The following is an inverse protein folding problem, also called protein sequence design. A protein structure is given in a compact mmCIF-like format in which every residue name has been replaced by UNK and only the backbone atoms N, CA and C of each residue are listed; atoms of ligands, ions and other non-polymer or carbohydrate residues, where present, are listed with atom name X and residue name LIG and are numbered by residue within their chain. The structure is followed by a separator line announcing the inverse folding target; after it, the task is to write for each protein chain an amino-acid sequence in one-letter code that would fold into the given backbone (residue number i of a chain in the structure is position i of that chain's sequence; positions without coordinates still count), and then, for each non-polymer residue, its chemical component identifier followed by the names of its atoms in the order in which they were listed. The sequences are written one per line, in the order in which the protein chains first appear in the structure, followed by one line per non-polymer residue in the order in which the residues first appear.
data_IF_193358119553
#
_entry.id   IF_193358119553
#
_cell.length_a   1.000
_cell.length_b   1.000
_cell.length_c   1.000
_cell.angle_alpha   90.00
_cell.angle_beta   90.00
_cell.angle_gamma   90.00
#
_symmetry.space_group_name_H-M   'P 1'
#
loop_
_entity.id
_entity.type
_entity.pdbx_description
1 polymer ?
#
# COMPACT_ATOMS: atom_id res chain seq x y z
N UNK A 1 -2.38 -15.12 54.22
CA UNK A 1 -3.53 -15.91 53.74
C UNK A 1 -4.00 -15.77 52.33
N UNK A 2 -4.08 -16.84 51.75
CA UNK A 2 -3.58 -18.04 51.57
C UNK A 2 -3.74 -18.97 49.96
N UNK A 3 -3.01 -19.21 49.52
CA UNK A 3 -2.98 -20.03 48.28
C UNK A 3 -3.83 -21.26 48.25
N UNK A 4 -5.21 -21.13 48.41
CA UNK A 4 -6.21 -22.49 47.88
C UNK A 4 -5.98 -22.65 46.57
N UNK A 5 -6.37 -23.92 45.98
CA UNK A 5 -5.85 -24.70 46.51
C UNK A 5 -5.80 -25.75 44.66
N UNK A 6 -5.08 -27.23 45.32
CA UNK A 6 -5.36 -28.08 43.75
C UNK A 6 -6.37 -28.81 44.79
N UNK A 7 -6.91 -30.35 43.96
CA UNK A 7 -7.70 -31.44 43.17
C UNK A 7 -7.04 -31.54 42.18
N UNK A 8 -7.02 -32.69 41.20
CA UNK A 8 -6.26 -34.24 41.73
C UNK A 8 -5.87 -35.35 41.18
N UNK A 9 -4.80 -35.93 40.97
CA UNK A 9 -4.42 -37.17 40.87
C UNK A 9 -4.52 -37.62 38.95
N UNK A 10 -3.74 -38.80 38.76
CA UNK A 10 -3.09 -40.00 39.82
C UNK A 10 -2.01 -40.53 38.79
N UNK A 11 -1.21 -41.15 39.64
CA UNK A 11 -0.48 -42.33 39.40
C UNK A 11 -0.06 -43.09 37.96
N UNK A 12 0.68 -43.88 37.81
CA UNK A 12 1.75 -44.48 38.42
C UNK A 12 3.49 -44.96 37.81
N UNK A 13 4.51 -45.37 38.83
CA UNK A 13 6.04 -45.38 38.23
C UNK A 13 5.78 -47.08 38.47
N UNK A 14 6.56 -47.77 37.55
CA UNK A 14 7.53 -48.47 37.68
C UNK A 14 8.94 -49.14 36.90
N UNK A 15 9.58 -49.38 37.42
CA UNK A 15 11.16 -49.82 36.58
C UNK A 15 11.61 -51.31 36.36
N UNK A 16 12.40 -51.40 35.53
CA UNK A 16 13.49 -52.43 35.67
C UNK A 16 14.31 -53.27 34.23
N UNK A 17 15.48 -53.26 33.59
CA UNK A 17 16.46 -54.28 33.21
C UNK A 17 16.83 -54.82 32.84
N UNK A 18 17.40 -54.83 31.19
CA UNK A 18 18.11 -56.39 30.74
C UNK A 18 17.90 -56.90 29.54
N UNK A 19 19.22 -57.22 29.11
CA UNK A 19 19.38 -58.37 28.43
C UNK A 19 19.26 -58.61 26.88
N UNK A 20 19.84 -58.42 25.88
CA UNK A 20 20.91 -58.88 24.59
C UNK A 20 21.24 -60.18 24.74
N UNK A 21 21.84 -61.17 23.61
CA UNK A 21 22.74 -60.33 22.32
C UNK A 21 22.55 -61.15 20.98
N UNK A 22 23.67 -60.22 20.22
CA UNK A 22 24.31 -61.55 18.92
C UNK A 22 23.34 -61.36 17.89
N UNK A 23 24.03 -60.65 16.52
CA UNK A 23 25.45 -60.46 15.72
C UNK A 23 25.60 -60.12 14.49
N UNK A 24 26.65 -60.47 13.54
CA UNK A 24 27.63 -59.93 13.59
C UNK A 24 28.74 -59.54 12.36
N UNK A 25 29.56 -58.77 12.04
CA UNK A 25 30.67 -59.00 11.23
C UNK A 25 30.43 -57.80 10.28
N UNK A 26 31.44 -57.25 9.69
CA UNK A 26 32.91 -56.93 9.93
C UNK A 26 33.25 -55.81 8.69
N UNK A 27 34.67 -55.27 9.38
CA UNK A 27 35.22 -54.49 8.71
C UNK A 27 34.88 -53.08 7.33
N UNK A 28 35.71 -52.31 6.97
CA UNK A 28 37.08 -51.98 7.26
C UNK A 28 37.69 -50.36 7.69
N UNK A 29 38.80 -50.03 8.67
CA UNK A 29 39.52 -48.91 8.42
C UNK A 29 39.29 -47.03 7.71
N UNK A 30 40.13 -46.33 8.82
CA UNK A 30 40.46 -45.15 8.66
C UNK A 30 40.06 -44.38 7.46
N UNK A 31 40.55 -42.77 7.81
CA UNK A 31 41.06 -41.95 8.70
C UNK A 31 41.02 -40.79 8.81
N UNK A 32 41.16 -39.40 9.40
CA UNK A 32 41.47 -39.43 10.70
C UNK A 32 41.38 -38.33 11.53
N UNK A 33 41.28 -38.15 12.86
CA UNK A 33 41.25 -36.76 13.56
C UNK A 33 40.99 -35.26 13.35
N UNK A 34 40.12 -34.86 14.82
CA UNK A 34 40.54 -33.92 15.74
C UNK A 34 40.19 -32.08 14.87
N UNK A 35 39.16 -31.95 15.01
CA UNK A 35 38.28 -30.58 15.44
C UNK A 35 39.46 -29.56 16.09
N UNK A 36 38.89 -28.44 15.76
CA UNK A 36 39.04 -27.00 15.96
C UNK A 36 38.14 -26.27 16.31
N UNK A 37 37.41 -26.38 17.26
CA UNK A 37 36.32 -24.83 17.18
C UNK A 37 36.77 -23.55 17.58
N UNK A 38 36.90 -22.80 16.58
CA UNK A 38 36.51 -20.98 16.90
C UNK A 38 35.36 -20.63 16.68
N UNK A 39 34.80 -20.35 17.72
CA UNK A 39 33.53 -19.02 17.44
C UNK A 39 33.90 -17.92 17.14
N UNK A 40 33.45 -17.55 15.98
CA UNK A 40 33.85 -16.42 15.20
C UNK A 40 31.98 -15.06 15.54
N UNK A 41 32.16 -14.45 15.87
CA UNK A 41 30.53 -13.81 16.08
C UNK A 41 30.45 -13.17 14.89
N UNK A 42 29.94 -14.13 14.09
CA UNK A 42 29.53 -13.44 12.40
C UNK A 42 28.52 -12.21 12.52
N UNK A 43 28.66 -10.92 12.70
CA UNK A 43 28.04 -9.89 12.80
C UNK A 43 26.84 -10.04 10.99
N UNK A 44 25.71 -9.83 10.91
CA UNK A 44 24.80 -10.01 9.72
C UNK A 44 25.21 -8.90 8.38
N UNK A 45 26.57 -9.47 7.99
CA UNK A 45 27.47 -8.08 7.09
C UNK A 45 27.54 -8.72 5.87
N UNK A 46 26.42 -9.61 5.77
CA UNK A 46 26.84 -10.08 4.07
C UNK A 46 25.95 -9.31 2.38
N UNK A 47 24.97 -8.31 3.50
CA UNK A 47 23.97 -8.29 2.39
C UNK A 47 23.88 -7.14 1.70
N UNK A 48 24.72 -6.07 1.57
CA UNK A 48 24.99 -4.73 0.58
C UNK A 48 25.85 -4.65 -0.40
N UNK A 49 26.84 -5.27 0.13
CA UNK A 49 28.00 -5.32 -0.85
C UNK A 49 27.65 -5.49 -2.48
N UNK A 50 26.99 -5.33 -2.88
CA UNK A 50 26.66 -5.74 -4.42
C UNK A 50 25.72 -4.82 -5.58
N UNK A 51 25.74 -3.51 -4.47
CA UNK A 51 25.55 -2.52 -5.14
C UNK A 51 27.15 -1.74 -5.70
N UNK A 52 26.67 -0.84 -6.54
CA UNK A 52 27.31 0.18 -6.76
C UNK A 52 27.34 1.03 -5.83
N UNK A 53 28.63 1.71 -5.22
CA UNK A 53 28.37 2.72 -3.88
C UNK A 53 27.60 4.21 -4.77
N UNK A 54 28.25 4.12 -6.06
CA UNK A 54 27.30 5.45 -6.92
C UNK A 54 26.46 5.65 -7.39
N UNK A 55 25.89 4.50 -7.68
CA UNK A 55 23.94 3.91 -8.31
C UNK A 55 23.31 4.96 -7.49
N UNK A 56 22.33 5.29 -8.40
CA UNK A 56 21.33 6.60 -7.67
C UNK A 56 20.08 5.43 -7.40
N UNK A 57 19.59 5.03 -6.38
CA UNK A 57 18.49 4.16 -5.69
C UNK A 57 17.20 5.28 -6.17
N UNK A 58 16.59 4.66 -7.15
CA UNK A 58 15.85 5.91 -7.79
C UNK A 58 15.29 6.04 -6.49
N UNK A 59 13.83 5.24 -5.74
CA UNK A 59 13.02 5.39 -4.88
C UNK A 59 14.01 6.18 -3.52
N UNK A 60 15.14 6.52 -3.46
CA UNK A 60 16.06 7.12 -1.97
C UNK A 60 15.36 8.76 -2.85
N UNK A 61 16.23 8.93 -4.68
CA UNK A 61 16.23 10.02 -4.97
C UNK A 61 14.97 10.59 -4.95
N UNK A 62 14.31 10.15 -5.09
CA UNK A 62 12.66 11.19 -5.11
C UNK A 62 12.24 11.04 -3.94
N UNK A 63 13.16 11.09 -2.80
CA UNK A 63 12.49 11.24 -1.30
C UNK A 63 13.83 12.24 -0.31
N UNK A 64 14.78 12.59 -1.21
CA UNK A 64 15.88 13.35 -0.73
C UNK A 64 15.23 15.24 -0.88
N UNK A 65 15.37 15.50 -0.04
CA UNK A 65 15.05 16.81 -0.01
C UNK A 65 16.52 18.01 -0.47
N UNK A 66 17.58 17.56 -0.75
CA UNK A 66 18.78 17.73 -1.18
C UNK A 66 18.75 17.73 -2.41
N UNK A 67 17.57 16.99 -3.06
CA UNK A 67 17.72 16.98 -4.85
C UNK A 67 16.72 17.88 -5.06
N UNK A 68 17.69 18.91 -6.25
CA UNK A 68 16.36 20.08 -6.92
C UNK A 68 15.80 19.20 -7.95
N UNK A 69 14.12 18.84 -7.53
CA UNK A 69 13.13 18.72 -8.08
C UNK A 69 12.15 19.68 -8.49
N UNK A 70 11.86 19.37 -10.11
CA UNK A 70 11.03 20.50 -10.39
C UNK A 70 9.38 19.53 -11.04
N UNK A 71 8.16 19.75 -10.83
CA UNK A 71 7.37 19.53 -11.43
C UNK A 71 7.39 19.76 -12.96
N UNK A 72 7.44 19.37 -14.24
CA UNK A 72 6.95 19.66 -15.65
C UNK A 72 5.99 19.41 -16.10
N UNK A 73 4.96 18.36 -15.57
CA UNK A 73 3.74 18.63 -15.86
C UNK A 73 2.67 18.07 -14.99
N UNK A 74 1.64 18.52 -14.78
CA UNK A 74 0.28 18.02 -13.95
C UNK A 74 -0.45 18.01 -14.80
N UNK A 75 -1.62 17.12 -14.75
CA UNK A 75 -2.55 16.67 -15.61
C UNK A 75 -3.68 15.89 -14.94
N UNK A 76 -4.80 16.40 -14.77
CA UNK A 76 -6.03 15.83 -14.27
C UNK A 76 -6.36 14.53 -15.75
N UNK A 77 -6.26 13.87 -15.70
CA UNK A 77 -7.18 12.59 -16.47
C UNK A 77 -8.32 12.08 -16.86
N UNK A 78 -9.34 11.99 -15.46
CA UNK A 78 -10.53 11.74 -14.74
C UNK A 78 -11.16 12.92 -13.63
N UNK A 79 -12.14 13.19 -13.65
CA UNK A 79 -12.81 14.40 -12.72
C UNK A 79 -14.38 14.16 -12.89
N UNK A 80 -15.09 13.15 -11.71
CA UNK A 80 -15.88 12.93 -11.68
C UNK A 80 -16.29 13.72 -10.22
N UNK A 81 -17.43 14.75 -10.70
CA UNK A 81 -17.57 15.64 -9.02
C UNK A 81 -19.84 16.22 -9.06
N UNK A 82 -20.21 15.20 -8.70
CA UNK A 82 -21.59 15.09 -8.97
C UNK A 82 -22.60 14.47 -7.78
N UNK A 83 -23.83 15.04 -7.80
CA UNK A 83 -24.45 14.42 -6.74
C UNK A 83 -25.61 13.41 -6.94
N UNK A 84 -25.39 13.28 -8.38
CA UNK A 84 -26.44 12.30 -9.04
C UNK A 84 -26.15 10.52 -9.34
N UNK A 85 -25.54 10.95 -8.85
CA UNK A 85 -24.88 9.06 -9.29
C UNK A 85 -25.40 8.28 -7.77
N UNK A 86 -26.48 7.17 -8.09
CA UNK A 86 -26.95 6.25 -7.36
C UNK A 86 -26.04 5.78 -6.01
N UNK A 87 -26.71 5.29 -4.90
CA UNK A 87 -25.80 4.64 -3.71
C UNK A 87 -26.91 3.92 -3.60
N UNK A 88 -26.76 2.73 -3.07
CA UNK A 88 -27.31 1.07 -2.72
C UNK A 88 -28.17 1.94 -1.27
N UNK A 89 -29.59 1.53 -1.13
CA UNK A 89 -30.30 2.11 -0.40
C UNK A 89 -30.05 1.70 0.80
N UNK A 90 -29.26 0.74 1.67
CA UNK A 90 -28.76 0.66 3.09
C UNK A 90 -27.77 2.67 2.92
N UNK A 91 -26.86 2.95 2.07
CA UNK A 91 -26.13 4.24 2.79
C UNK A 91 -27.64 5.13 2.75
N UNK A 92 -28.48 5.37 1.90
CA UNK A 92 -29.50 6.20 2.22
C UNK A 92 -30.27 6.40 3.68
N UNK A 93 -30.72 4.94 4.05
CA UNK A 93 -31.31 4.35 5.11
C UNK A 93 -30.38 4.97 6.19
N UNK A 94 -29.17 4.55 6.57
CA UNK A 94 -28.21 5.04 7.37
C UNK A 94 -27.18 6.02 7.45
N UNK A 95 -27.57 6.90 6.64
CA UNK A 95 -27.69 8.59 6.71
C UNK A 95 -29.04 9.34 7.24
N UNK A 96 -30.38 8.49 7.37
CA UNK A 96 -31.26 8.61 8.39
C UNK A 96 -31.22 9.21 9.93
N UNK A 97 -32.00 10.07 10.47
CA UNK A 97 -31.92 10.45 12.24
C UNK A 97 -32.70 9.31 12.36
N UNK A 98 -31.91 8.77 13.98
CA UNK A 98 -32.58 7.63 14.66
C UNK A 98 -33.96 7.56 14.96
N UNK A 99 -34.23 9.08 15.00
CA UNK A 99 -35.92 9.18 15.26
C UNK A 99 -36.76 9.08 13.72
N UNK A 100 -35.89 9.36 12.47
CA UNK A 100 -36.63 8.87 11.53
C UNK A 100 -36.73 7.00 11.32
N UNK A 101 -35.78 6.55 11.57
CA UNK A 101 -35.93 5.14 11.50
C UNK A 101 -36.39 4.64 12.26
N UNK A 102 -36.98 4.66 13.69
CA UNK A 102 -37.36 4.53 14.22
C UNK A 102 -39.19 4.45 13.76
N UNK A 103 -39.11 5.54 13.17
CA UNK A 103 -40.89 5.78 12.69
C UNK A 103 -40.66 5.24 11.53
N UNK A 104 -39.72 4.49 10.76
CA UNK A 104 -39.88 4.06 9.18
C UNK A 104 -39.35 2.83 9.55
N UNK A 105 -39.18 1.81 10.15
CA UNK A 105 -38.03 0.34 10.58
C UNK A 105 -38.10 -0.10 9.13
N UNK A 106 -37.09 -0.84 9.17
CA UNK A 106 -36.39 -1.61 8.00
C UNK A 106 -37.35 -2.89 7.96
N UNK A 107 -38.91 -3.00 6.94
CA UNK A 107 -39.33 -3.98 6.52
C UNK A 107 -38.64 -4.79 5.89
N UNK A 108 -39.71 -5.88 5.53
CA UNK A 108 -38.57 -7.64 5.02
C UNK A 108 -38.62 -6.94 3.25
N UNK A 109 -39.66 -6.06 3.11
CA UNK A 109 -39.51 -5.90 1.62
C UNK A 109 -38.38 -4.80 1.23
N UNK A 110 -38.16 -3.88 2.42
CA UNK A 110 -36.78 -2.81 1.86
C UNK A 110 -35.29 -3.30 2.74
N UNK A 111 -34.85 -4.60 2.95
CA UNK A 111 -34.45 -5.18 3.74
C UNK A 111 -33.61 -6.10 2.63
N UNK A 112 -34.73 -6.77 1.00
CA UNK A 112 -34.71 -7.07 0.00
C UNK A 112 -33.96 -5.78 -0.82
N UNK A 113 -34.49 -4.98 -0.76
CA UNK A 113 -34.09 -3.16 -1.53
C UNK A 113 -32.15 -3.03 -0.89
N UNK A 114 -31.72 -3.39 -0.15
CA UNK A 114 -31.04 -3.10 0.82
C UNK A 114 -29.07 -2.78 -0.41
N UNK A 115 -29.07 -3.82 -1.06
CA UNK A 115 -28.10 -3.32 -2.16
C UNK A 115 -28.50 -2.64 -3.55
N UNK A 116 -29.79 -2.24 -3.59
CA UNK A 116 -30.48 -1.82 -5.22
C UNK A 116 -29.70 -0.27 -5.05
N UNK A 117 -29.02 -0.13 -6.29
CA UNK A 117 -28.66 1.36 -6.86
C UNK A 117 -29.93 2.68 -6.88
N UNK A 118 -30.07 3.12 -6.20
CA UNK A 118 -31.03 3.78 -6.71
C UNK A 118 -30.69 5.49 -6.16
N UNK A 119 -31.44 6.75 -6.51
CA UNK A 119 -31.47 7.73 -6.04
C UNK A 119 -31.89 8.21 -4.56
N UNK A 120 -31.30 9.52 -3.75
CA UNK A 120 -32.09 9.77 -2.72
C UNK A 120 -33.58 9.87 -3.10
N UNK A 121 -34.11 10.42 -3.98
CA UNK A 121 -35.60 10.11 -4.34
C UNK A 121 -36.09 9.34 -4.25
N UNK A 122 -35.75 8.16 -4.80
CA UNK A 122 -36.52 6.83 -4.95
C UNK A 122 -36.06 6.05 -3.98
N UNK A 123 -35.56 6.44 -2.69
CA UNK A 123 -35.17 5.86 -1.55
C UNK A 123 -35.78 6.32 -0.66
N UNK A 124 -36.35 7.49 -0.43
CA UNK A 124 -37.45 8.22 0.13
C UNK A 124 -38.84 8.14 -0.27
N UNK A 125 -39.22 7.65 -1.35
CA UNK A 125 -40.20 7.16 -2.50
C UNK A 125 -40.76 5.63 -1.58
N UNK A 126 -39.50 4.97 -1.46
CA UNK A 126 -39.16 3.62 -0.84
C UNK A 126 -40.01 3.47 0.75
N UNK A 127 -39.24 4.47 1.42
CA UNK A 127 -39.45 4.45 2.90
C UNK A 127 -40.84 5.41 3.06
N UNK A 128 -41.30 6.16 2.03
CA UNK A 128 -42.50 7.04 2.53
C UNK A 128 -41.77 8.48 3.51
N UNK A 129 -40.78 8.69 3.03
CA UNK A 129 -40.66 10.04 3.47
C UNK A 129 -40.36 11.18 2.80
N UNK A 130 -39.79 12.68 3.09
CA UNK A 130 -39.61 13.38 1.70
C UNK A 130 -38.27 13.24 1.27
N UNK A 131 -38.31 13.46 0.47
CA UNK A 131 -36.36 13.56 -0.10
C UNK A 131 -35.29 14.56 0.82
N UNK A 132 -36.12 15.50 0.76
CA UNK A 132 -34.87 16.18 1.72
C UNK A 132 -34.84 15.82 3.01
N UNK A 133 -34.94 14.84 4.03
CA UNK A 133 -34.51 14.37 4.97
C UNK A 133 -33.42 13.35 4.44
N UNK A 134 -33.21 12.62 3.25
CA UNK A 134 -32.03 11.97 2.85
C UNK A 134 -30.93 12.87 2.27
N UNK A 135 -29.80 13.20 2.91
CA UNK A 135 -28.40 13.78 2.51
C UNK A 135 -28.13 13.30 1.36
N UNK A 136 -27.72 14.50 0.16
CA UNK A 136 -27.41 13.55 -0.48
C UNK A 136 -25.70 13.98 -1.29
N UNK A 137 -24.60 13.02 -0.70
CA UNK A 137 -23.16 13.24 -1.16
C UNK A 137 -22.93 13.75 -2.56
N UNK A 138 -22.00 14.74 -2.17
CA UNK A 138 -20.75 14.46 -3.54
C UNK A 138 -20.23 13.77 -3.71
N UNK A 139 -20.46 13.07 -4.97
CA UNK A 139 -19.44 11.85 -5.50
C UNK A 139 -18.22 12.58 -6.12
N UNK A 140 -16.88 12.55 -5.31
CA UNK A 140 -16.31 12.66 -5.64
C UNK A 140 -15.13 11.93 -6.39
N UNK A 141 -14.41 11.70 -7.60
CA UNK A 141 -13.49 10.75 -8.28
C UNK A 141 -12.57 11.77 -8.88
N UNK A 142 -11.56 12.13 -8.54
CA UNK A 142 -10.70 12.91 -9.70
C UNK A 142 -8.93 11.94 -9.66
N UNK A 143 -8.71 11.59 -10.81
CA UNK A 143 -7.43 10.79 -10.98
C UNK A 143 -6.57 11.75 -11.79
N UNK A 144 -5.16 11.88 -11.40
CA UNK A 144 -4.08 13.05 -12.59
C UNK A 144 -2.93 12.05 -12.67
N UNK A 145 -2.17 12.30 -13.47
CA UNK A 145 -0.81 12.13 -13.72
C UNK A 145 0.50 12.70 -13.35
N UNK A 146 1.29 13.11 -12.66
CA UNK A 146 2.32 14.41 -12.52
C UNK A 146 3.84 13.88 -13.28
N UNK A 147 4.45 14.73 -13.82
CA UNK A 147 5.94 14.49 -14.16
C UNK A 147 6.89 15.07 -13.04
N UNK A 148 7.82 14.30 -12.46
CA UNK A 148 8.92 15.53 -12.27
C UNK A 148 10.01 15.16 -12.89
N UNK A 149 11.06 16.32 -12.21
CA UNK A 149 12.68 16.67 -13.52
C UNK A 149 13.27 16.82 -12.72
N UNK A 150 14.48 16.36 -12.21
CA UNK A 150 16.16 17.04 -12.23
C UNK A 150 17.11 16.76 -13.06
N UNK A 151 17.67 18.27 -13.03
CA UNK A 151 18.26 18.14 -14.33
C UNK A 151 19.48 18.23 -13.91
N UNK A 152 19.98 17.63 -12.49
CA UNK A 152 21.21 17.43 -12.01
C UNK A 152 21.27 15.76 -12.36
N UNK A 153 20.47 15.01 -12.43
CA UNK A 153 20.61 13.62 -12.42
C UNK A 153 20.27 13.54 -13.68
N UNK A 154 19.54 14.46 -14.55
CA UNK A 154 18.65 13.69 -16.16
C UNK A 154 18.05 12.99 -16.33
N UNK A 155 17.07 13.13 -15.13
CA UNK A 155 15.97 12.13 -14.69
C UNK A 155 14.58 12.65 -14.62
N UNK A 156 13.79 12.25 -15.13
CA UNK A 156 12.14 12.35 -15.42
C UNK A 156 11.44 10.97 -14.91
N UNK A 157 10.62 11.19 -13.89
CA UNK A 157 9.66 10.35 -13.14
C UNK A 157 8.49 10.67 -13.63
N UNK A 158 7.27 10.23 -14.04
CA UNK A 158 6.16 9.78 -13.73
C UNK A 158 5.21 9.26 -13.08
N UNK A 159 5.08 9.89 -12.40
CA UNK A 159 3.63 9.38 -11.21
C UNK A 159 2.08 10.17 -11.53
N UNK A 160 1.25 8.66 -10.39
CA UNK A 160 -0.16 9.23 -10.95
C UNK A 160 -0.71 8.99 -9.38
N UNK A 161 -2.07 9.60 -9.56
CA UNK A 161 -2.18 10.04 -8.16
C UNK A 161 -3.63 10.42 -8.30
N UNK A 162 -4.85 9.95 -7.36
CA UNK A 162 -5.94 10.06 -7.07
C UNK A 162 -6.48 10.71 -5.31
N UNK A 163 -7.81 10.95 -5.56
CA UNK A 163 -7.65 11.30 -4.15
C UNK A 163 -8.32 10.37 -3.13
N UNK A 164 -8.85 8.86 -3.81
CA UNK A 164 -9.38 8.17 -3.39
C UNK A 164 -9.16 6.79 -4.25
N UNK A 165 -9.04 5.13 -3.54
CA UNK A 165 -9.04 3.77 -4.38
C UNK A 165 -10.24 3.32 -4.90
N UNK A 166 -11.54 4.08 -3.81
CA UNK A 166 -12.66 4.02 -4.55
C UNK A 166 -12.82 4.31 -5.69
N UNK A 167 -14.27 4.11 -6.31
CA UNK A 167 -14.76 4.31 -7.52
C UNK A 167 -15.57 6.08 -7.37
N UNK A 168 -15.75 6.39 -6.58
CA UNK A 168 -15.97 7.46 -6.03
C UNK A 168 -16.12 7.50 -4.54
N UNK A 169 -15.57 8.73 -4.10
CA UNK A 169 -15.62 9.15 -2.35
C UNK A 169 -16.95 9.62 -2.20
N UNK A 170 -17.57 9.72 -1.52
CA UNK A 170 -18.67 10.14 -0.56
C UNK A 170 -18.42 11.12 0.16
N UNK A 171 -19.43 12.83 -0.31
CA UNK A 171 -18.59 13.75 0.90
C UNK A 171 -19.87 14.40 1.24
N UNK A 172 -20.19 14.94 2.29
CA UNK A 172 -21.53 15.60 2.77
C UNK A 172 -20.92 16.79 3.14
N UNK A 173 -21.05 17.60 1.88
CA UNK A 173 -20.97 19.07 2.19
C UNK A 173 -21.88 19.67 1.06
N UNK A 174 -22.44 21.29 1.58
CA UNK A 174 -23.14 22.07 0.84
C UNK A 174 -22.61 22.51 -0.31
N UNK A 175 -21.42 23.10 -0.45
CA UNK A 175 -20.93 23.43 -1.68
C UNK A 175 -20.01 22.28 -2.26
N UNK A 176 -19.81 22.28 -3.66
CA UNK A 176 -18.81 21.46 -4.68
C UNK A 176 -17.19 21.89 -4.62
N UNK A 177 -17.37 23.36 -4.15
CA UNK A 177 -15.80 23.84 -3.84
C UNK A 177 -15.29 22.49 -2.28
N UNK A 178 -16.02 22.76 -1.49
CA UNK A 178 -16.08 22.25 0.13
C UNK A 178 -15.65 20.75 -0.36
N UNK A 179 -16.42 20.05 -1.13
CA UNK A 179 -16.26 18.66 -1.61
C UNK A 179 -15.27 18.33 -2.10
N UNK A 180 -14.78 18.66 -3.35
CA UNK A 180 -13.36 18.52 -3.38
C UNK A 180 -12.25 18.92 -2.92
N UNK A 181 -12.39 20.27 -1.91
CA UNK A 181 -11.00 20.05 -0.63
C UNK A 181 -11.44 19.00 -0.07
N UNK A 182 -12.10 18.62 0.43
CA UNK A 182 -12.48 17.56 1.34
C UNK A 182 -11.39 16.55 0.80
N UNK A 183 -12.27 16.30 -0.39
CA UNK A 183 -11.86 14.89 -0.77
C UNK A 183 -9.81 14.42 -1.38
N UNK A 184 -9.46 15.70 -1.40
CA UNK A 184 -8.02 15.86 -1.45
C UNK A 184 -6.85 16.09 -0.56
N UNK A 185 -7.69 15.64 1.25
CA UNK A 185 -6.63 15.53 2.07
C UNK A 185 -6.14 14.61 2.36
N UNK A 186 -6.77 13.29 1.66
CA UNK A 186 -6.25 12.11 2.11
C UNK A 186 -5.74 11.44 0.52
N UNK A 187 -5.13 12.62 -0.67
CA UNK A 187 -5.05 12.07 -1.63
C UNK A 187 -3.45 10.83 -1.63
N UNK A 188 -3.75 9.94 -2.52
CA UNK A 188 -2.14 9.13 -2.51
C UNK A 188 -1.96 8.99 -4.11
N UNK A 189 -0.70 8.69 -4.03
CA UNK A 189 0.13 7.85 -5.55
C UNK A 189 -0.60 6.61 -5.50
N UNK A 190 -0.82 5.80 -6.88
CA UNK A 190 -0.93 4.77 -7.15
C UNK A 190 -0.60 4.26 -8.63
N UNK A 191 -0.07 2.81 -8.94
CA UNK A 191 -0.51 2.55 -10.13
C UNK A 191 0.98 2.21 -10.59
N UNK A 192 1.13 2.78 -11.73
CA UNK A 192 2.42 2.79 -12.76
C UNK A 192 2.94 3.64 -12.07
N UNK A 193 4.33 3.36 -12.33
CA UNK A 193 5.81 4.56 -12.47
C UNK A 193 6.72 4.41 -13.81
N UNK A 194 6.63 5.85 -14.73
CA UNK A 194 7.54 5.33 -15.67
C UNK A 194 8.37 6.38 -15.27
N UNK A 195 10.17 5.91 -16.18
CA UNK A 195 11.05 6.45 -15.69
C UNK A 195 11.51 6.82 -16.85
N UNK A 196 12.18 7.85 -17.53
CA UNK A 196 12.98 8.64 -18.56
C UNK A 196 14.39 9.45 -17.85
N UNK A 197 15.75 8.67 -18.41
CA UNK A 197 16.81 8.57 -17.80
C UNK A 197 17.58 8.88 -18.52
N UNK A 198 18.41 9.78 -18.81
CA UNK A 198 19.83 10.00 -19.97
C UNK A 198 21.15 9.93 -19.75
N UNK A 199 21.11 10.18 -18.17
CA UNK A 199 22.69 10.00 -17.78
C UNK A 199 23.09 8.79 -17.89
N UNK A 200 24.55 8.71 -18.84
CA UNK A 200 25.30 7.48 -19.28
C UNK A 200 26.09 7.13 -17.98
N UNK A 201 26.24 8.12 -17.27
CA UNK A 201 27.59 7.76 -16.62
C UNK A 201 27.99 7.53 -15.23
N UNK A 202 26.33 7.29 -14.56
CA UNK A 202 26.04 6.68 -13.32
C UNK A 202 24.81 6.06 -13.66
N UNK A 203 24.94 4.50 -12.86
CA UNK A 203 23.38 3.70 -12.95
C UNK A 203 22.49 4.30 -12.15
N UNK A 204 21.44 3.90 -12.51
CA UNK A 204 20.25 4.21 -12.02
C UNK A 204 19.43 2.81 -11.65
N UNK A 205 19.02 2.43 -10.60
CA UNK A 205 18.26 1.78 -9.78
C UNK A 205 17.18 1.55 -9.24
N UNK A 206 16.19 0.47 -9.15
CA UNK A 206 15.21 0.85 -8.67
C UNK A 206 15.02 -0.72 -8.04
N UNK A 207 14.85 -0.70 -6.40
CA UNK A 207 15.33 -1.97 -5.72
C UNK A 207 13.53 -1.85 -5.19
N UNK A 208 13.54 -3.71 -5.29
CA UNK A 208 11.73 -4.08 -4.97
C UNK A 208 12.17 -4.30 -3.31
N UNK A 209 11.56 -3.57 -2.27
CA UNK A 209 11.87 -3.81 -0.89
C UNK A 209 11.12 -4.87 -0.39
N UNK A 210 9.91 -5.52 -1.32
CA UNK A 210 9.11 -7.00 -0.87
C UNK A 210 9.79 -8.03 -1.06
N UNK A 211 10.68 -7.93 -2.10
CA UNK A 211 11.35 -9.63 -2.70
C UNK A 211 12.78 -9.50 -2.27
N UNK A 212 13.35 -9.31 -1.16
CA UNK A 212 14.59 -9.13 -0.50
C UNK A 212 14.43 -10.70 0.83
N UNK A 213 13.81 -11.23 0.20
CA UNK A 213 14.00 -12.64 0.81
C UNK A 213 15.16 -13.44 0.95
N UNK A 214 15.80 -14.60 1.83
CA UNK A 214 17.06 -14.12 2.20
C UNK A 214 17.98 -15.50 1.33
N UNK A 215 17.38 -16.05 0.08
CA UNK A 215 17.56 -16.73 -0.67
C UNK A 215 17.40 -16.25 -1.99
N UNK A 216 16.54 -15.31 -2.24
CA UNK A 216 16.54 -14.45 -3.66
C UNK A 216 18.12 -14.22 -4.08
N UNK A 217 18.10 -14.03 -5.50
CA UNK A 217 19.56 -13.46 -6.11
C UNK A 217 19.43 -11.60 -6.22
N UNK A 218 20.46 -11.18 -6.22
CA UNK A 218 20.76 -9.87 -6.57
C UNK A 218 19.47 -9.15 -7.24
N UNK A 219 19.37 -9.58 -9.01
CA UNK A 219 19.09 -9.51 -9.77
C UNK A 219 17.67 -9.77 -9.99
N UNK A 220 16.65 -10.27 -8.70
CA UNK A 220 15.71 -10.77 -8.62
C UNK A 220 15.18 -9.42 -7.69
N UNK A 221 15.34 -8.73 -6.72
CA UNK A 221 15.28 -7.25 -6.35
C UNK A 221 15.67 -6.05 -6.76
N UNK A 222 16.62 -6.02 -7.61
CA UNK A 222 17.85 -5.09 -8.24
C UNK A 222 17.01 -4.60 -9.24
N UNK A 223 16.32 -3.59 -10.19
CA UNK A 223 16.26 -3.45 -11.72
C UNK A 223 16.93 -2.38 -11.68
N UNK A 224 18.50 -2.89 -12.86
CA UNK A 224 18.71 -1.80 -13.19
C UNK A 224 18.00 -0.96 -14.12
N UNK A 225 17.81 0.48 -14.56
CA UNK A 225 17.31 1.19 -15.82
C UNK A 225 18.02 1.52 -16.55
N UNK A 226 17.28 1.41 -17.65
CA UNK A 226 18.79 1.85 -18.80
C UNK A 226 18.78 3.38 -19.01
N UNK A 227 19.98 4.23 -19.73
CA UNK A 227 19.66 4.75 -20.18
C UNK A 227 19.06 5.32 -21.50
N UNK A 228 18.48 5.93 -21.62
CA UNK A 228 17.52 5.93 -23.04
C UNK A 228 16.60 7.30 -23.41
N UNK A 229 15.73 7.72 -24.42
CA UNK A 229 15.41 8.59 -25.21
C UNK A 229 14.20 8.70 -24.54
N UNK A 230 13.37 7.52 -24.21
CA UNK A 230 11.96 6.99 -23.97
C UNK A 230 11.30 6.84 -22.70
N UNK A 231 10.70 6.68 -22.12
CA UNK A 231 9.94 6.42 -20.80
C UNK A 231 9.84 4.91 -20.46
N UNK A 232 10.32 3.85 -19.82
CA UNK A 232 10.25 2.99 -19.30
C UNK A 232 9.79 2.80 -18.31
N UNK A 233 8.76 1.59 -18.44
CA UNK A 233 7.61 1.08 -17.40
C UNK A 233 8.02 0.39 -16.45
N UNK A 234 8.03 1.05 -14.83
CA UNK A 234 8.73 0.12 -13.74
C UNK A 234 7.76 -1.20 -13.64
N UNK A 235 8.08 -2.48 -13.51
CA UNK A 235 7.58 -3.58 -13.05
C UNK A 235 6.58 -3.46 -11.68
N UNK A 236 5.60 -3.83 -11.51
CA UNK A 236 4.83 -3.75 -10.14
C UNK A 236 5.28 -3.43 -8.87
N UNK A 237 6.53 -4.65 -8.60
CA UNK A 237 6.56 -4.48 -7.31
C UNK A 237 7.91 -3.27 -7.21
N UNK A 238 8.53 -3.02 -8.10
CA UNK A 238 9.37 -2.07 -7.59
C UNK A 238 8.56 -0.56 -8.11
N UNK A 239 7.64 -0.61 -8.60
CA UNK A 239 6.85 0.68 -8.61
C UNK A 239 5.94 0.80 -7.46
N UNK A 240 5.40 -0.09 -6.92
CA UNK A 240 4.49 -0.37 -5.01
C UNK A 240 5.77 -0.34 -4.60
N UNK A 241 6.89 -0.56 -4.29
CA UNK A 241 8.34 0.19 -3.50
C UNK A 241 8.50 1.63 -3.65
N UNK A 242 8.36 1.99 -4.87
CA UNK A 242 8.47 3.57 -5.25
C UNK A 242 7.52 4.47 -4.39
N UNK A 243 6.18 4.03 -4.43
CA UNK A 243 5.00 4.49 -4.06
C UNK A 243 4.55 4.29 -2.93
N UNK A 244 4.68 3.46 -2.51
CA UNK A 244 5.26 3.32 -0.92
C UNK A 244 5.89 4.26 0.15
N UNK A 245 7.42 4.85 -0.34
CA UNK A 245 8.03 5.20 0.20
C UNK A 245 7.72 6.70 -0.25
N UNK A 246 7.20 6.95 -1.50
CA UNK A 246 6.70 8.00 -1.62
C UNK A 246 5.51 9.09 -0.46
N UNK A 247 4.54 7.96 -0.31
CA UNK A 247 3.75 8.44 0.56
C UNK A 247 4.15 8.68 1.70
N UNK A 248 4.90 7.24 2.53
CA UNK A 248 5.94 7.37 3.88
C UNK A 248 6.27 8.96 3.94
N UNK A 249 6.63 9.39 2.77
CA UNK A 249 7.66 10.74 2.72
C UNK A 249 6.66 11.96 2.17
N UNK A 250 5.91 11.61 1.55
CA UNK A 250 4.85 12.87 1.27
C UNK A 250 4.93 13.96 2.34
N UNK A 251 4.49 14.37 3.23
CA UNK A 251 4.72 15.58 4.27
C UNK A 251 6.26 16.52 4.44
N UNK A 252 6.82 15.45 3.50
CA UNK A 252 8.44 16.40 3.62
C UNK A 252 8.41 17.11 1.96
N UNK A 253 7.91 16.55 1.36
CA UNK A 253 7.46 16.45 -0.28
C UNK A 253 6.06 17.44 -0.79
N UNK A 254 6.31 18.69 -0.44
CA UNK A 254 5.17 19.41 -0.59
C UNK A 254 4.81 20.18 -2.25
N UNK A 255 5.54 20.08 -2.47
CA UNK A 255 5.92 20.34 -4.02
C UNK A 255 4.93 19.38 -4.78
N UNK A 256 4.43 18.19 -4.56
CA UNK A 256 3.27 17.58 -5.32
C UNK A 256 1.92 18.33 -4.62
N UNK A 257 1.99 18.28 -3.90
CA UNK A 257 0.43 18.66 -3.18
C UNK A 257 0.30 20.23 -4.33
N UNK A 258 1.30 21.10 -3.90
CA UNK A 258 0.73 22.08 -4.36
C UNK A 258 0.38 22.56 -5.55
N UNK A 259 1.34 21.65 -7.13
CA UNK A 259 1.02 21.08 -7.76
C UNK A 259 0.22 20.59 -8.37
N UNK A 260 -0.67 19.83 -7.25
CA UNK A 260 -2.34 19.09 -7.75
C UNK A 260 -3.05 19.96 -7.54
N UNK A 261 -3.12 20.37 -6.49
CA UNK A 261 -4.36 21.82 -5.82
C UNK A 261 -4.24 22.78 -6.89
N UNK A 262 -3.47 23.16 -7.45
CA UNK A 262 -3.29 24.67 -8.65
C UNK A 262 -4.14 23.93 -10.16
N UNK A 263 -3.95 22.58 -10.26
CA UNK A 263 -4.98 21.85 -11.19
C UNK A 263 -5.78 21.62 -10.73
N UNK A 264 -6.77 21.79 -9.54
CA UNK A 264 -7.89 21.03 -8.95
C UNK A 264 -8.69 22.33 -8.78
N UNK A 265 -8.00 23.39 -8.68
CA UNK A 265 -9.38 24.80 -8.43
C UNK A 265 -9.61 24.80 -9.54
#
# INVERSE_FOLDING_TARGET
MDLNALPTQSATNMTTDQNTPLNSSNLASSDNMTSTAKAEDGTSQKQVNVIDPNAIILAQALTDTAISWRIHNCKISEKTVSQELPLQFLYHYDSLDDAIKQAHPLTPKLLAQFNTLMSAKEAAAALGISADLIATPWHVKVIGSLVVFSEALQLAVRLHWTNTAKTTEQIYTQNKADAVIAAFKDWQFFGRVDVLYKNDKQALISIDEYSIDKDSSVDDWVLTIAAGNDYQLLPATHALSILSKLEEHKPKLPWFEAAILERIE
#
